data_IF_424416316760
#
_entry.id   IF_424416316760
#
_cell.length_a   1.000
_cell.length_b   1.000
_cell.length_c   1.000
_cell.angle_alpha   90.00
_cell.angle_beta   90.00
_cell.angle_gamma   90.00
#
_symmetry.space_group_name_H-M   'P 1'
#
loop_
_entity.id
_entity.type
_entity.pdbx_description
1 polymer ?
#
# COMPACT_ATOMS: atom_id res chain seq x y z
N UNK A 1 -8.19 -7.63 -7.97
CA UNK A 1 -8.16 -8.68 -6.86
C UNK A 1 -6.78 -8.09 -5.71
N UNK A 2 -6.63 -6.55 -5.20
CA UNK A 2 -5.78 -5.51 -4.81
C UNK A 2 -5.33 -6.44 -3.78
N UNK A 3 -4.60 -7.35 -3.08
CA UNK A 3 -3.30 -7.44 -2.16
C UNK A 3 -2.73 -6.20 -1.80
N UNK A 4 -2.28 -6.34 -0.63
CA UNK A 4 -0.90 -5.12 -0.28
C UNK A 4 0.17 -5.80 -0.69
N UNK A 5 1.19 -5.66 -1.12
CA UNK A 5 2.39 -5.18 -1.83
C UNK A 5 3.58 -4.50 -1.60
N UNK A 6 4.24 -5.19 -0.89
CA UNK A 6 5.97 -4.24 -0.56
C UNK A 6 7.13 -5.20 -1.51
N UNK A 7 7.53 -4.32 -1.97
CA UNK A 7 8.66 -4.28 -2.70
C UNK A 7 9.89 -4.57 -1.66
N UNK A 8 10.65 -5.23 -1.64
CA UNK A 8 12.24 -5.72 -0.94
C UNK A 8 12.66 -5.18 -1.49
N UNK A 9 13.80 -4.51 -1.64
CA UNK A 9 14.86 -4.02 -1.78
C UNK A 9 16.05 -4.82 -1.45
N UNK A 10 16.88 -5.48 -2.24
CA UNK A 10 18.05 -5.92 -2.51
C UNK A 10 18.96 -5.46 -0.85
N UNK A 11 19.20 -6.51 -0.54
CA UNK A 11 20.17 -6.75 0.76
C UNK A 11 21.04 -7.42 1.44
N UNK A 12 21.95 -7.05 2.16
CA UNK A 12 23.12 -8.23 2.15
C UNK A 12 22.92 -9.33 1.66
N UNK A 13 23.39 -9.50 0.43
CA UNK A 13 23.13 -10.44 -0.55
C UNK A 13 21.62 -11.07 -1.18
N UNK A 14 20.86 -10.87 -0.46
CA UNK A 14 19.39 -11.38 -1.28
C UNK A 14 19.43 -10.68 -2.03
N UNK A 15 18.41 -11.10 -3.13
CA UNK A 15 17.24 -10.39 -4.05
C UNK A 15 16.66 -9.92 -3.94
N UNK A 16 16.06 -8.94 -4.66
CA UNK A 16 15.03 -8.42 -4.64
C UNK A 16 13.79 -9.32 -4.32
N UNK A 17 12.96 -9.47 -3.41
CA UNK A 17 11.44 -10.16 -3.26
C UNK A 17 10.66 -9.41 -3.02
N UNK A 18 9.51 -9.63 -3.01
CA UNK A 18 7.89 -8.83 -3.07
C UNK A 18 7.32 -9.90 -1.43
N UNK A 19 6.94 -8.66 -0.57
CA UNK A 19 5.41 -9.25 0.62
C UNK A 19 4.48 -8.83 -0.62
N UNK A 20 3.29 -10.07 -0.12
CA UNK A 20 1.93 -9.79 -0.93
C UNK A 20 1.47 -10.37 0.56
N UNK A 21 0.26 -9.59 1.02
CA UNK A 21 -0.72 -9.95 1.78
C UNK A 21 -2.10 -9.22 1.26
N UNK A 22 -2.91 -10.59 1.61
CA UNK A 22 -4.24 -10.82 1.52
C UNK A 22 -4.92 -10.54 -0.07
N UNK A 23 -5.61 -9.47 -0.31
CA UNK A 23 -6.35 -9.60 -1.51
C UNK A 23 -8.11 -10.64 -1.52
N UNK A 24 -8.26 -10.46 -2.71
CA UNK A 24 -9.27 -10.82 -3.14
C UNK A 24 -8.79 -12.61 -4.38
N UNK A 25 -9.12 -13.28 -3.80
CA UNK A 25 -9.27 -14.81 -4.40
C UNK A 25 -10.10 -14.67 -5.46
N UNK A 26 -10.19 -15.93 -6.74
CA UNK A 26 -10.65 -16.40 -8.01
C UNK A 26 -12.50 -16.47 -7.62
N UNK A 27 -12.44 -16.70 -6.44
CA UNK A 27 -14.17 -17.35 -5.89
C UNK A 27 -14.39 -16.06 -4.98
N UNK A 28 -14.08 -15.03 -4.95
CA UNK A 28 -14.41 -13.31 -4.05
C UNK A 28 -13.96 -13.54 -2.16
N UNK A 29 -13.38 -14.82 -2.19
CA UNK A 29 -13.02 -14.75 -0.68
C UNK A 29 -11.50 -14.19 -0.42
N UNK A 30 -11.55 -13.24 0.81
CA UNK A 30 -10.70 -12.32 1.26
C UNK A 30 -9.70 -13.44 1.56
N UNK A 31 -8.32 -13.12 1.43
CA UNK A 31 -7.58 -14.19 2.35
C UNK A 31 -6.54 -12.98 2.89
N UNK A 32 -6.09 -13.71 4.17
CA UNK A 32 -5.73 -13.35 5.17
C UNK A 32 -3.69 -13.73 5.44
N UNK A 33 -3.54 -14.43 4.61
CA UNK A 33 -2.30 -15.41 4.61
C UNK A 33 -1.19 -14.56 4.03
N UNK A 34 0.00 -13.76 4.56
CA UNK A 34 1.06 -13.27 3.70
C UNK A 34 2.01 -14.38 2.93
N UNK A 35 2.71 -14.10 2.39
CA UNK A 35 3.41 -14.95 1.03
C UNK A 35 4.30 -13.88 0.77
N UNK A 36 5.75 -14.52 1.07
CA UNK A 36 7.06 -14.30 0.61
C UNK A 36 7.65 -14.19 -0.89
N UNK A 37 7.90 -13.49 -1.88
CA UNK A 37 7.83 -13.94 -3.27
C UNK A 37 9.49 -14.01 -3.24
N UNK A 38 10.27 -15.48 -3.85
CA UNK A 38 11.85 -14.68 -3.67
C UNK A 38 12.13 -14.92 -5.23
N UNK A 39 13.22 -14.90 -5.76
CA UNK A 39 14.22 -15.23 -7.15
C UNK A 39 14.80 -16.92 -6.35
N UNK A 40 14.09 -17.66 -7.21
CA UNK A 40 14.73 -19.36 -6.88
C UNK A 40 15.90 -19.29 -7.40
N UNK A 41 15.70 -19.40 -8.92
CA UNK A 41 17.03 -19.81 -10.10
C UNK A 41 16.80 -19.25 -11.25
N UNK A 42 18.01 -18.88 -11.70
CA UNK A 42 17.78 -18.31 -13.25
C UNK A 42 18.75 -19.40 -14.30
N UNK A 43 17.72 -19.97 -15.16
CA UNK A 43 18.07 -21.03 -16.03
C UNK A 43 18.21 -20.41 -17.32
N UNK A 44 18.30 -21.28 -18.38
CA UNK A 44 18.79 -21.16 -19.57
C UNK A 44 17.98 -19.86 -20.27
N UNK A 45 18.03 -19.31 -21.17
CA UNK A 45 17.24 -18.97 -22.18
C UNK A 45 16.05 -17.44 -21.81
N UNK A 46 17.04 -16.54 -20.66
CA UNK A 46 16.18 -16.09 -19.91
C UNK A 46 15.11 -16.69 -18.40
N UNK A 47 14.82 -18.01 -18.62
CA UNK A 47 14.01 -18.34 -17.91
C UNK A 47 14.35 -17.99 -15.93
N UNK A 48 13.21 -17.55 -15.17
CA UNK A 48 13.58 -17.08 -14.24
C UNK A 48 12.36 -18.04 -13.55
N UNK A 49 12.82 -19.03 -12.12
CA UNK A 49 12.49 -19.86 -11.28
C UNK A 49 12.13 -18.59 -9.85
N UNK A 50 10.69 -18.56 -9.87
CA UNK A 50 10.42 -17.70 -8.21
C UNK A 50 9.87 -18.81 -7.36
N UNK A 51 10.13 -18.16 -5.80
CA UNK A 51 10.12 -18.94 -5.19
C UNK A 51 8.71 -18.60 -4.09
N UNK A 52 7.42 -18.88 -3.80
CA UNK A 52 6.46 -18.05 -3.10
C UNK A 52 6.31 -19.33 -2.21
N UNK A 53 6.79 -18.53 -0.80
CA UNK A 53 6.35 -18.94 0.36
C UNK A 53 5.26 -18.56 1.59
N UNK A 54 4.43 -19.26 1.68
CA UNK A 54 2.93 -18.92 2.82
C UNK A 54 4.28 -18.41 3.88
N UNK A 55 3.79 -17.47 4.79
CA UNK A 55 4.33 -16.94 6.14
C UNK A 55 3.19 -16.96 7.17
N UNK A 56 3.14 -17.97 7.76
CA UNK A 56 2.74 -17.64 9.54
C UNK A 56 3.20 -16.69 10.17
N UNK A 57 2.06 -15.86 10.92
CA UNK A 57 2.03 -14.87 11.73
C UNK A 57 1.41 -15.28 12.75
N UNK A 58 1.64 -14.47 14.05
CA UNK A 58 1.01 -15.18 15.21
C UNK A 58 1.15 -13.42 16.01
N UNK A 59 0.14 -13.31 16.91
CA UNK A 59 -0.12 -11.98 17.86
C UNK A 59 -1.37 -11.76 17.29
N UNK A 60 -1.01 -10.42 16.90
CA UNK A 60 -2.53 -9.36 16.71
C UNK A 60 -2.62 -9.48 15.35
N UNK A 61 -2.93 -10.67 14.68
CA UNK A 61 -3.04 -10.90 13.49
C UNK A 61 -4.20 -9.97 12.58
N UNK A 62 -3.92 -9.14 11.36
CA UNK A 62 -4.84 -8.63 10.73
C UNK A 62 -6.23 -9.45 9.63
N UNK A 63 -7.24 -9.31 9.63
CA UNK A 63 -8.02 -10.31 8.89
C UNK A 63 -7.82 -10.26 7.39
N UNK A 64 -9.06 -10.78 7.01
CA UNK A 64 -8.48 -11.08 5.69
C UNK A 64 -9.40 -9.40 4.98
N UNK A 65 -7.86 -8.80 3.76
CA UNK A 65 -8.66 -7.42 3.51
C UNK A 65 -8.07 -6.70 2.29
N UNK A 66 -8.68 -6.15 1.64
CA UNK A 66 -7.82 -5.83 0.18
C UNK A 66 -8.07 -4.51 0.00
N UNK A 67 -7.01 -3.52 -0.93
CA UNK A 67 -6.75 -2.33 -1.12
C UNK A 67 -6.42 -1.75 -0.16
N UNK A 68 -5.78 -2.43 0.81
CA UNK A 68 -5.26 -2.05 2.09
C UNK A 68 -3.39 -1.48 1.27
N UNK A 69 -2.47 -0.91 2.05
CA UNK A 69 -1.16 -0.88 1.56
C UNK A 69 -0.26 -1.30 2.64
N UNK A 70 0.75 -2.33 1.71
CA UNK A 70 1.57 -2.46 2.77
C UNK A 70 3.39 -2.06 2.73
N UNK A 71 4.18 -2.09 3.57
CA UNK A 71 5.15 -1.22 3.02
C UNK A 71 6.45 -1.70 4.45
N UNK A 72 8.07 -1.41 4.02
CA UNK A 72 8.89 -1.78 4.89
C UNK A 72 9.43 -0.54 5.47
N UNK A 73 9.64 -0.49 6.87
CA UNK A 73 10.66 0.55 7.28
C UNK A 73 11.88 -0.33 7.69
N UNK A 74 12.90 0.25 7.96
CA UNK A 74 13.86 0.18 9.17
C UNK A 74 14.19 1.12 9.75
N UNK A 75 14.61 0.70 11.17
CA UNK A 75 14.49 1.78 12.47
C UNK A 75 16.22 0.57 13.04
N UNK A 76 16.34 2.04 13.32
CA UNK A 76 18.11 1.47 14.67
C UNK A 76 18.81 0.19 14.13
N UNK A 77 18.91 -0.71 12.45
CA UNK A 77 19.37 -1.91 12.02
C UNK A 77 18.40 -2.53 12.04
N UNK A 78 16.97 -2.64 12.38
CA UNK A 78 16.05 -3.53 12.34
C UNK A 78 14.84 -3.36 11.29
N UNK A 79 14.43 -4.55 10.83
CA UNK A 79 13.12 -4.30 9.83
C UNK A 79 11.76 -4.52 10.28
N UNK A 80 10.70 -4.20 10.09
CA UNK A 80 9.47 -4.46 10.42
C UNK A 80 8.49 -3.79 9.31
N UNK A 81 7.38 -4.69 8.80
CA UNK A 81 6.42 -4.84 7.61
C UNK A 81 5.54 -4.21 8.23
N UNK A 82 5.01 -2.59 7.76
CA UNK A 82 3.84 -2.03 8.33
C UNK A 82 2.48 -2.23 7.32
N UNK A 83 1.23 -2.50 7.99
CA UNK A 83 0.25 -2.83 7.19
C UNK A 83 -1.11 -1.97 7.53
N UNK A 84 -1.76 -0.51 6.55
CA UNK A 84 -2.41 -0.48 7.41
C UNK A 84 -3.84 -0.04 5.72
N UNK A 85 -4.82 -0.16 6.97
CA UNK A 85 -6.29 0.64 6.29
C UNK A 85 -6.58 -0.61 4.97
N UNK A 86 -7.26 -0.81 3.83
CA UNK A 86 -8.14 -1.69 3.18
C UNK A 86 -9.59 -2.11 3.39
N UNK A 87 -10.58 -2.92 2.75
CA UNK A 87 -11.03 -3.25 2.80
C UNK A 87 -11.61 -4.91 3.52
N UNK A 88 -12.61 -4.97 3.62
CA UNK A 88 -12.98 -6.20 4.43
C UNK A 88 -14.72 -6.69 4.16
N UNK A 89 -15.51 -7.87 4.16
CA UNK A 89 -16.73 -8.29 3.84
C UNK A 89 -17.28 -7.23 5.39
N UNK A 90 -18.23 -7.18 5.30
CA UNK A 90 -19.11 -7.07 6.56
C UNK A 90 -18.87 -8.29 7.29
N UNK A 91 -18.81 -8.24 8.86
CA UNK A 91 -18.73 -9.15 9.61
C UNK A 91 -19.76 -10.20 9.69
N UNK A 92 -19.29 -11.25 10.14
CA UNK A 92 -19.87 -12.63 9.95
C UNK A 92 -21.23 -12.71 10.93
N UNK A 93 -21.36 -11.70 11.92
CA UNK A 93 -22.41 -11.58 12.79
C UNK A 93 -23.59 -10.73 12.10
N UNK A 94 -23.42 -9.69 11.46
CA UNK A 94 -24.09 -8.82 10.44
C UNK A 94 -24.49 -9.29 8.51
N UNK A 95 -23.62 -10.00 8.27
CA UNK A 95 -23.62 -10.10 7.21
C UNK A 95 -24.70 -11.16 6.68
N UNK A 96 -25.65 -10.90 5.53
CA UNK A 96 -26.81 -11.61 5.16
C UNK A 96 -26.52 -12.20 3.76
N UNK A 97 -27.49 -12.62 3.46
CA UNK A 97 -27.53 -13.49 1.73
C UNK A 97 -27.60 -12.16 0.81
N UNK A 98 -28.58 -11.17 0.96
CA UNK A 98 -28.55 -9.83 0.56
C UNK A 98 -27.52 -8.60 1.00
N UNK A 99 -26.61 -9.15 1.89
CA UNK A 99 -25.67 -7.98 2.21
C UNK A 99 -24.26 -9.02 1.43
N UNK A 100 -24.16 -10.19 1.47
CA UNK A 100 -23.21 -11.24 0.99
C UNK A 100 -22.42 -10.49 0.52
N UNK A 101 -22.21 -9.39 -1.14
CA UNK A 101 -21.06 -8.72 -1.21
C UNK A 101 -20.47 -7.75 -0.87
N UNK A 102 -21.37 -7.28 0.16
CA UNK A 102 -21.22 -5.96 0.67
C UNK A 102 -19.75 -5.61 1.36
N UNK A 103 -19.15 -4.48 1.47
CA UNK A 103 -17.79 -4.17 2.20
C UNK A 103 -17.63 -2.91 2.74
N UNK A 104 -17.31 -3.19 3.90
CA UNK A 104 -16.78 -2.16 5.15
C UNK A 104 -15.09 -1.65 5.06
N UNK A 105 -14.62 -0.36 5.44
CA UNK A 105 -13.11 -0.31 5.75
C UNK A 105 -12.92 -1.20 6.85
N UNK A 106 -11.78 -1.53 6.94
CA UNK A 106 -11.51 -1.91 7.92
C UNK A 106 -11.25 -0.98 9.44
N UNK A 107 -11.50 -1.27 10.95
CA UNK A 107 -11.40 -0.44 11.57
C UNK A 107 -9.45 0.12 11.46
N UNK A 108 -9.24 1.70 11.86
CA UNK A 108 -8.35 2.21 11.19
C UNK A 108 -7.07 2.08 12.00
N UNK A 109 -6.68 0.56 12.38
CA UNK A 109 -5.50 0.31 13.04
C UNK A 109 -3.88 0.14 12.04
N UNK A 110 -2.87 0.47 12.70
CA UNK A 110 -2.03 0.14 12.06
C UNK A 110 -1.63 -1.64 12.71
N UNK A 111 -0.70 -2.21 11.74
CA UNK A 111 0.22 -3.58 12.07
C UNK A 111 1.00 -3.47 11.62
N UNK A 112 2.21 -4.23 12.61
CA UNK A 112 3.34 -4.18 12.22
C UNK A 112 3.72 -5.54 12.45
N UNK A 113 4.34 -6.12 11.39
CA UNK A 113 4.80 -7.15 11.57
C UNK A 113 6.04 -7.69 11.40
N UNK A 114 6.47 -8.19 12.32
CA UNK A 114 8.52 -8.54 12.91
C UNK A 114 8.38 -10.21 11.83
N UNK A 115 9.16 -9.75 10.43
CA UNK A 115 9.46 -10.66 9.46
C UNK A 115 10.52 -12.12 10.51
N UNK A 116 11.37 -11.61 10.94
CA UNK A 116 12.28 -12.46 11.95
C UNK A 116 11.36 -13.64 12.61
N UNK A 117 10.78 -13.02 13.55
CA UNK A 117 10.08 -13.96 14.33
C UNK A 117 8.45 -14.13 14.17
N UNK A 118 8.31 -14.08 13.08
CA UNK A 118 6.67 -13.97 12.78
C UNK A 118 5.94 -13.94 13.45
N UNK A 119 5.71 -12.43 14.17
CA UNK A 119 5.03 -12.15 15.33
C UNK A 119 4.24 -10.52 14.52
N UNK A 120 3.14 -10.13 14.57
CA UNK A 120 2.28 -8.93 14.75
C UNK A 120 2.03 -8.69 15.86
N UNK A 121 1.71 -7.21 15.74
CA UNK A 121 1.12 -6.27 16.59
C UNK A 121 -0.07 -5.13 16.14
N UNK A 122 -1.15 -4.72 16.78
CA UNK A 122 -1.91 -3.97 16.22
C UNK A 122 -1.90 -2.46 17.00
N UNK A 123 -2.03 -1.30 16.43
CA UNK A 123 -1.58 -0.07 16.80
C UNK A 123 -2.58 1.08 16.55
N UNK A 124 -3.61 1.53 17.52
CA UNK A 124 -4.45 2.48 17.32
C UNK A 124 -3.48 3.86 17.94
N UNK A 125 -4.14 4.49 16.36
CA UNK A 125 -3.26 6.13 16.53
C UNK A 125 -5.10 6.94 16.74
N UNK A 126 -4.30 8.14 17.11
CA UNK A 126 -5.85 9.37 17.60
C UNK A 126 -5.73 9.64 16.25
N UNK A 127 -4.88 10.42 15.48
CA UNK A 127 -4.61 10.90 14.12
C UNK A 127 -5.35 10.23 13.04
N UNK A 128 -5.34 8.44 13.33
CA UNK A 128 -6.38 7.63 12.37
C UNK A 128 -7.61 7.21 12.79
N UNK A 129 -8.98 8.39 12.47
CA UNK A 129 -10.13 7.85 13.18
C UNK A 129 -10.91 7.43 12.31
N UNK A 130 -10.24 7.44 11.16
CA UNK A 130 -11.73 6.71 9.80
C UNK A 130 -10.95 5.78 9.23
N UNK A 131 -11.40 4.35 8.72
CA UNK A 131 -10.79 3.44 8.13
C UNK A 131 -10.85 4.34 6.44
N UNK A 132 -9.79 3.37 5.77
CA UNK A 132 -9.44 3.86 4.51
C UNK A 132 -8.49 2.88 3.56
N UNK A 133 -8.87 3.05 1.97
CA UNK A 133 -8.49 2.20 1.34
C UNK A 133 -8.56 2.66 0.16
N UNK A 134 -7.49 2.16 -0.64
CA UNK A 134 -7.04 2.53 -2.04
C UNK A 134 -6.01 3.79 -1.64
N UNK A 135 -5.52 4.13 -1.07
CA UNK A 135 -4.67 5.38 -0.42
C UNK A 135 -3.10 4.54 -1.13
N UNK A 136 -2.27 5.64 -1.83
CA UNK A 136 -0.84 5.34 -1.89
C UNK A 136 -0.05 5.55 -0.18
N UNK A 137 0.59 4.46 -0.43
CA UNK A 137 1.92 4.29 0.63
C UNK A 137 3.24 4.62 0.06
N UNK A 138 4.53 5.79 0.65
CA UNK A 138 5.62 5.26 0.45
C UNK A 138 6.56 5.30 1.79
N UNK A 139 7.13 4.40 1.80
CA UNK A 139 8.26 4.38 2.93
C UNK A 139 9.82 4.88 2.56
N UNK A 140 10.36 5.65 3.51
CA UNK A 140 11.70 5.81 3.73
C UNK A 140 12.43 5.84 5.06
N UNK A 141 13.29 4.88 5.48
CA UNK A 141 13.43 4.13 6.87
C UNK A 141 12.86 4.06 7.65
N UNK A 142 12.34 5.02 8.21
CA UNK A 142 11.44 4.70 9.79
C UNK A 142 9.88 5.09 9.89
N UNK A 143 9.92 5.56 8.19
CA UNK A 143 8.95 6.45 8.38
C UNK A 143 7.71 5.49 7.20
N UNK A 144 6.67 6.35 7.21
CA UNK A 144 5.21 5.56 6.15
C UNK A 144 4.83 6.69 5.72
N UNK A 145 4.45 7.17 4.78
CA UNK A 145 3.82 8.55 4.17
C UNK A 145 2.24 7.92 3.39
N UNK A 146 1.25 7.79 4.17
CA UNK A 146 -0.35 7.53 3.26
C UNK A 146 -0.60 9.03 3.03
N UNK A 147 -1.16 8.53 1.77
CA UNK A 147 -1.32 9.95 1.05
C UNK A 147 -2.98 9.65 0.45
N UNK A 148 -3.89 10.18 0.68
CA UNK A 148 -4.97 10.19 0.03
C UNK A 148 -5.83 9.00 0.62
N UNK A 149 -6.46 8.62 -0.32
CA UNK A 149 -7.30 7.05 -0.04
C UNK A 149 -9.07 7.67 -0.18
N UNK A 150 -10.00 6.46 -0.23
CA UNK A 150 -11.19 6.70 -0.36
C UNK A 150 -11.64 6.18 0.88
N UNK A 151 -12.54 6.95 1.81
CA UNK A 151 -13.53 6.35 3.31
C UNK A 151 -15.21 6.20 2.64
N UNK A 152 -14.98 4.24 2.60
CA UNK A 152 -16.09 4.00 2.24
C UNK A 152 -17.76 4.36 3.17
N UNK A 153 -17.46 5.42 4.62
CA UNK A 153 -18.41 5.18 5.52
C UNK A 153 -18.58 6.71 5.24
N UNK A 154 -17.83 7.72 4.84
CA UNK A 154 -18.21 9.01 3.76
C UNK A 154 -18.30 9.23 2.81
N UNK A 155 -18.02 7.96 2.35
CA UNK A 155 -18.40 8.03 0.48
C UNK A 155 -17.13 9.06 0.01
N UNK A 156 -15.96 9.13 0.49
CA UNK A 156 -15.15 10.97 0.03
C UNK A 156 -13.92 10.39 -0.22
N UNK A 157 -13.23 11.12 -0.73
CA UNK A 157 -11.56 11.32 -0.98
C UNK A 157 -10.89 12.46 -0.04
N UNK A 158 -10.99 12.53 0.81
CA UNK A 158 -10.15 13.36 1.60
C UNK A 158 -8.64 13.70 1.16
N UNK A 159 -7.97 15.21 1.28
CA UNK A 159 -6.94 14.93 0.88
C UNK A 159 -6.01 14.96 2.01
N UNK A 160 -6.33 13.79 2.75
CA UNK A 160 -5.33 12.61 3.73
C UNK A 160 -4.00 13.01 3.44
N UNK A 161 -2.81 13.21 4.34
CA UNK A 161 -1.25 12.86 4.14
C UNK A 161 -0.87 12.91 6.10
N UNK A 162 -0.93 11.34 5.70
CA UNK A 162 -0.35 11.09 7.52
C UNK A 162 1.49 10.62 7.08
N UNK A 163 1.68 11.36 8.20
CA UNK A 163 3.43 10.71 8.40
C UNK A 163 3.31 9.52 9.70
N UNK A 164 3.52 8.40 9.64
CA UNK A 164 3.75 7.17 10.28
C UNK A 164 4.91 7.35 10.62
N UNK A 165 5.42 7.38 12.01
CA UNK A 165 6.89 7.05 12.44
C UNK A 165 7.01 5.48 13.30
N UNK A 166 8.08 4.88 13.15
CA UNK A 166 8.29 4.01 13.71
C UNK A 166 9.73 3.11 14.46
N UNK A 167 9.63 3.12 15.54
CA UNK A 167 11.31 3.03 16.55
C UNK A 167 11.38 1.75 16.66
N UNK A 168 11.88 0.96 15.67
CA UNK A 168 12.14 -0.41 16.65
C UNK A 168 13.21 -1.00 17.82
N UNK A 169 12.49 -0.56 19.10
CA UNK A 169 13.24 -0.14 20.16
C UNK A 169 13.77 -2.11 20.60
N UNK A 170 14.67 -2.32 21.88
CA UNK A 170 14.83 -3.43 22.37
C UNK A 170 13.20 -3.65 23.04
N UNK A 171 12.47 -4.31 23.03
CA UNK A 171 11.01 -4.23 23.24
C UNK A 171 10.02 -4.24 22.65
N UNK A 172 9.04 -3.50 22.55
CA UNK A 172 7.87 -2.65 22.05
C UNK A 172 8.57 -2.10 21.32
N UNK A 173 7.58 -1.51 20.14
CA UNK A 173 8.22 -0.95 18.96
C UNK A 173 7.32 0.84 19.39
N UNK A 174 7.80 2.06 19.35
CA UNK A 174 7.41 2.97 19.41
C UNK A 174 6.68 3.26 18.11
N UNK A 175 5.25 3.84 18.54
CA UNK A 175 4.57 4.03 16.99
C UNK A 175 3.97 5.51 17.17
N UNK A 176 4.38 6.60 16.61
CA UNK A 176 3.75 7.83 16.27
C UNK A 176 3.00 8.01 14.83
N UNK A 177 2.08 8.81 14.66
CA UNK A 177 1.34 9.70 13.46
C UNK A 177 1.39 11.13 13.79
N UNK A 178 1.68 11.77 12.47
CA UNK A 178 1.07 13.08 12.67
C UNK A 178 0.29 13.44 10.93
N UNK A 179 -0.73 14.38 10.90
CA UNK A 179 -1.04 14.76 9.73
C UNK A 179 -0.48 16.28 9.28
N UNK A 180 -0.08 15.94 8.05
CA UNK A 180 0.37 16.99 7.08
C UNK A 180 -0.63 17.61 6.22
N UNK A 181 -0.46 18.75 6.14
CA UNK A 181 -1.51 19.38 5.69
C UNK A 181 -1.20 20.11 3.41
N UNK A 182 -0.05 18.62 2.91
CA UNK A 182 -0.10 19.12 2.18
C UNK A 182 -0.35 17.80 1.21
N UNK A 183 -1.55 17.52 1.78
CA UNK A 183 -1.97 15.89 1.16
C UNK A 183 -2.62 16.47 -0.66
N UNK A 184 -2.70 15.02 -1.06
CA UNK A 184 -3.84 15.00 -2.65
C UNK A 184 -5.31 14.13 -2.16
N UNK A 185 -6.03 15.00 -2.97
CA UNK A 185 -7.20 14.16 -3.09
C UNK A 185 -7.30 13.01 -4.33
N UNK A 186 -6.87 11.85 -3.72
CA UNK A 186 -7.14 10.90 -5.02
C UNK A 186 -6.91 9.07 -4.02
N UNK A 187 -7.47 9.14 -4.87
CA UNK A 187 -7.29 7.05 -4.88
C UNK A 187 -7.36 6.20 -5.80
N UNK A 188 -6.27 4.84 -5.55
CA UNK A 188 -6.15 3.84 -6.42
C UNK A 188 -5.30 4.37 -7.52
N UNK A 189 -4.59 5.01 -7.33
CA UNK A 189 -3.33 6.08 -8.05
C UNK A 189 -2.49 4.59 -8.22
N UNK A 190 -1.68 5.22 -9.52
CA UNK A 190 -0.51 4.19 -9.91
C UNK A 190 1.19 5.03 -9.32
N UNK A 191 2.15 3.94 -9.02
CA UNK A 191 3.18 4.70 -8.80
C UNK A 191 4.38 4.11 -9.49
N UNK A 192 5.69 5.05 -9.39
CA UNK A 192 6.50 4.17 -10.16
C UNK A 192 7.89 5.42 -9.75
N UNK A 193 8.84 4.40 -8.68
CA UNK A 193 9.77 4.83 -8.81
C UNK A 193 10.69 5.02 -9.73
N UNK A 194 11.46 6.50 -9.76
CA UNK A 194 12.16 6.82 -11.12
C UNK A 194 13.46 6.67 -10.95
N UNK A 195 14.39 6.09 -9.81
CA UNK A 195 15.85 5.46 -9.72
C UNK A 195 16.03 5.00 -7.99
N UNK A 196 17.03 4.98 -8.00
CA UNK A 196 17.48 4.63 -6.51
C UNK A 196 17.09 5.70 -5.23
N UNK A 197 17.15 6.94 -5.47
CA UNK A 197 16.28 7.68 -4.74
C UNK A 197 15.23 7.45 -4.26
N UNK A 198 14.69 7.52 -3.15
CA UNK A 198 13.27 7.88 -3.09
C UNK A 198 12.02 9.28 -3.51
N UNK A 199 12.59 8.89 -4.55
CA UNK A 199 11.78 9.76 -6.18
C UNK A 199 10.98 8.96 -6.39
N UNK A 200 9.74 9.26 -6.59
CA UNK A 200 8.24 8.39 -7.32
C UNK A 200 7.56 9.06 -7.96
N UNK A 201 6.75 9.07 -8.98
CA UNK A 201 5.84 9.27 -9.64
C UNK A 201 4.17 8.55 -8.97
N UNK A 202 3.30 9.57 -8.76
CA UNK A 202 2.24 9.41 -8.77
C UNK A 202 1.41 9.71 -10.00
N UNK A 203 1.01 8.65 -10.64
CA UNK A 203 0.06 8.98 -11.58
C UNK A 203 -1.55 8.50 -11.57
N UNK A 204 -2.44 9.32 -12.66
CA UNK A 204 -3.71 8.23 -12.86
C UNK A 204 -4.56 8.69 -11.20
N UNK A 205 -5.35 7.65 -11.04
CA UNK A 205 -6.33 7.17 -10.25
C UNK A 205 -7.55 7.91 -10.24
N UNK A 206 -8.18 8.43 -9.39
CA UNK A 206 -9.65 8.99 -8.89
C UNK A 206 -9.69 10.00 -7.99
N UNK A 207 -9.96 11.19 -8.49
CA UNK A 207 -10.64 12.46 -7.26
C UNK A 207 -12.19 12.04 -7.33
N UNK A 208 -12.82 11.65 -7.91
CA UNK A 208 -14.16 11.35 -7.30
C UNK A 208 -14.75 10.02 -7.85
N UNK A 209 -16.02 9.59 -7.91
CA UNK A 209 -16.67 8.05 -8.45
C UNK A 209 -16.39 8.25 -10.37
N UNK A 210 -17.11 9.76 -10.21
CA UNK A 210 -16.80 9.86 -12.00
C UNK A 210 -15.95 10.66 -12.71
N UNK A 211 -14.52 10.81 -11.75
CA UNK A 211 -13.60 11.98 -12.63
C UNK A 211 -12.49 11.18 -12.08
N UNK A 212 -11.51 10.91 -12.90
CA UNK A 212 -10.47 10.29 -13.02
C UNK A 212 -9.33 11.18 -13.02
N UNK A 213 -8.13 11.41 -12.17
CA UNK A 213 -6.97 12.28 -11.88
C UNK A 213 -5.83 12.36 -13.19
N UNK A 214 -6.11 13.50 -13.91
CA UNK A 214 -4.87 13.33 -15.30
C UNK A 214 -3.91 13.91 -15.04
N UNK A 215 -3.62 14.71 -13.73
CA UNK A 215 -2.55 15.06 -13.46
C UNK A 215 -1.34 14.37 -12.94
N UNK A 216 0.32 14.37 -13.35
CA UNK A 216 0.90 13.53 -12.83
C UNK A 216 1.28 14.12 -11.64
N UNK A 217 2.31 13.86 -10.59
CA UNK A 217 2.75 14.05 -9.26
C UNK A 217 4.38 13.61 -9.03
N UNK A 218 5.43 14.15 -9.05
CA UNK A 218 6.71 13.85 -8.96
C UNK A 218 6.18 13.61 -7.09
N UNK A 219 7.12 12.70 -6.18
CA UNK A 219 7.10 12.91 -4.99
C UNK A 219 8.30 12.59 -4.70
N UNK A 220 9.31 13.12 -3.31
CA UNK A 220 10.80 13.05 -2.93
C UNK A 220 10.22 13.15 -1.65
N UNK A 221 10.68 11.91 -1.03
CA UNK A 221 11.14 11.73 0.38
C UNK A 221 12.33 12.44 0.51
N UNK A 222 13.19 12.90 1.38
CA UNK A 222 13.95 13.66 1.91
C UNK A 222 14.20 13.66 3.44
N UNK A 223 15.44 14.03 4.04
CA UNK A 223 15.45 13.61 5.73
C UNK A 223 14.38 15.34 6.11
N UNK A 224 13.75 16.08 5.53
CA UNK A 224 12.76 16.80 5.90
C UNK A 224 11.34 16.69 5.73
N UNK A 225 11.20 15.23 5.12
CA UNK A 225 9.86 15.02 4.89
C UNK A 225 9.46 14.79 3.04
N UNK A 226 8.43 14.79 2.99
CA UNK A 226 7.52 14.47 1.87
C UNK A 226 7.40 15.98 0.78
N UNK A 227 7.91 16.31 -0.29
CA UNK A 227 7.38 16.67 -1.07
C UNK A 227 6.76 16.35 -2.26
N UNK A 228 6.04 17.34 -2.81
CA UNK A 228 5.32 17.16 -4.24
C UNK A 228 5.33 18.46 -5.44
N UNK A 229 5.80 17.66 -6.38
CA UNK A 229 6.27 18.86 -7.45
C UNK A 229 5.15 18.03 -8.37
N UNK A 230 4.17 19.22 -9.53
CA UNK A 230 3.17 19.42 -10.49
C UNK A 230 4.51 18.55 -11.69
N UNK A 231 4.14 17.38 -12.23
CA UNK A 231 4.96 16.80 -13.38
C UNK A 231 4.04 17.16 -14.67
N UNK A 232 4.68 17.66 -15.84
CA UNK A 232 3.43 17.74 -17.16
C UNK A 232 3.21 16.28 -17.17
N UNK A 233 1.59 16.56 -16.92
CA UNK A 233 0.78 15.64 -17.74
C UNK A 233 0.79 15.06 -19.27
N UNK A 234 0.85 13.85 -19.72
CA UNK A 234 1.45 13.38 -21.13
C UNK A 234 0.21 13.66 -21.80
N UNK A 235 0.13 14.07 -23.05
CA UNK A 235 -0.72 14.21 -23.95
C UNK A 235 -1.70 12.73 -23.68
N UNK A 236 -2.89 12.94 -23.04
CA UNK A 236 -3.57 11.64 -23.00
C UNK A 236 -4.40 11.45 -24.66
N UNK A 237 -4.44 10.55 -24.82
CA UNK A 237 -5.48 9.96 -25.83
C UNK A 237 -6.74 10.64 -25.46
N UNK A 238 -7.96 10.74 -26.57
CA UNK A 238 -9.09 10.87 -26.55
C UNK A 238 -10.29 9.40 -25.67
N UNK A 239 -9.41 8.50 -25.74
CA UNK A 239 -9.55 7.28 -25.37
C UNK A 239 -9.42 7.04 -23.92
N UNK A 240 -8.27 7.72 -23.49
CA UNK A 240 -7.88 7.54 -22.54
C UNK A 240 -9.05 8.52 -21.72
N UNK A 241 -8.83 10.02 -22.21
CA UNK A 241 -10.05 10.80 -21.70
C UNK A 241 -11.20 10.51 -21.23
N UNK A 242 -12.17 10.13 -22.51
CA UNK A 242 -13.37 9.88 -22.32
C UNK A 242 -13.73 8.38 -21.37
N UNK A 243 -12.70 7.27 -21.45
CA UNK A 243 -13.06 6.28 -20.65
C UNK A 243 -13.21 6.61 -19.34
N UNK A 244 -14.21 5.76 -18.50
CA UNK A 244 -14.93 5.44 -17.22
C UNK A 244 -13.87 5.61 -16.33
N UNK A 245 -13.03 4.43 -16.59
CA UNK A 245 -12.14 4.09 -15.76
C UNK A 245 -11.05 3.39 -16.41
N UNK A 246 -9.73 3.86 -15.50
CA UNK A 246 -8.51 2.80 -15.94
C UNK A 246 -7.91 2.10 -14.42
N UNK A 247 -6.94 1.53 -14.94
CA UNK A 247 -6.05 0.74 -13.54
C UNK A 247 -4.86 0.43 -14.52
N UNK A 248 -3.82 0.11 -13.59
CA UNK A 248 -2.39 -0.32 -13.72
C UNK A 248 -1.39 -0.44 -12.67
N UNK A 249 -0.44 -0.05 -13.11
CA UNK A 249 0.58 -0.30 -12.28
C UNK A 249 2.29 0.21 -12.44
N UNK A 250 3.10 0.40 -11.54
CA UNK A 250 4.42 1.12 -11.72
C UNK A 250 5.31 -0.22 -12.94
N UNK A 251 5.72 -0.03 -13.97
CA UNK A 251 6.62 -1.18 -14.72
C UNK A 251 8.55 -0.93 -14.31
N UNK A 252 8.60 -0.19 -13.11
CA UNK A 252 9.86 0.27 -12.91
C UNK A 252 10.36 1.21 -13.61
N UNK A 253 11.50 2.03 -13.34
CA UNK A 253 12.36 2.72 -13.93
C UNK A 253 11.21 4.11 -14.41
N UNK A 254 10.53 4.19 -13.57
CA UNK A 254 9.74 5.40 -13.86
C UNK A 254 8.84 5.20 -14.93
N UNK A 255 8.39 4.03 -15.30
CA UNK A 255 7.08 3.64 -16.87
C UNK A 255 5.84 3.22 -15.76
N UNK A 256 4.97 3.21 -16.31
CA UNK A 256 3.58 3.25 -16.06
C UNK A 256 3.18 2.22 -16.99
N UNK A 257 2.29 1.10 -17.08
CA UNK A 257 1.28 0.45 -17.54
C UNK A 257 0.09 0.63 -17.08
N UNK A 258 -0.48 1.56 -18.16
CA UNK A 258 -1.55 1.81 -17.98
C UNK A 258 -2.99 1.26 -18.63
N UNK A 259 -4.34 0.29 -18.31
CA UNK A 259 -5.19 -0.05 -19.14
C UNK A 259 -7.14 0.19 -18.86
#
# INVERSE_FOLDING_TARGET
RCPGVCRLDPYDGLPESYLIHGGRTPNNEISSSLYLLTMDSRGSNRKLTVCCKEKDLVGEVPGGRYGHSLSMVQSRGKTACVLFGGRSYIPAGERTTESWNSVVDCPPQVFLFDLEFGCSSAHTLPELSEGLSFHVALAREDCVYFIGGHSSASDSRPPRLFRLHVELLQGSPLVSCETLDTGISISSAMITRTGPTHTYIISGGYKADSQKRTECTTVSLDERGIHFEALESPTWTPDIVHSRTWFGGGAGDGNILLA
#
